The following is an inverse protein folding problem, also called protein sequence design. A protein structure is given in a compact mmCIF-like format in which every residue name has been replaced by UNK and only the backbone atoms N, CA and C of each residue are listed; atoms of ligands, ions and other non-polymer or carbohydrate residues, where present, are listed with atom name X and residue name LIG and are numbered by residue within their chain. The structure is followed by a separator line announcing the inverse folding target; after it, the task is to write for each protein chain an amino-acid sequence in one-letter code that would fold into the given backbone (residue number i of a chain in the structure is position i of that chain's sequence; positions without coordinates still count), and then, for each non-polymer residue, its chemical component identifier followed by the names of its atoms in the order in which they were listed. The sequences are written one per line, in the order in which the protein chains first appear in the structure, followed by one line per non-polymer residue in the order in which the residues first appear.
data_IF_261607091660
#
_entry.id   IF_261607091660
#
_cell.length_a   1.000
_cell.length_b   1.000
_cell.length_c   1.000
_cell.angle_alpha   90.00
_cell.angle_beta   90.00
_cell.angle_gamma   90.00
#
_symmetry.space_group_name_H-M   'P 1'
#
loop_
_entity.id
_entity.type
_entity.pdbx_description
1 polymer ?
#
# COMPACT_ATOMS: atom_id res chain seq x y z
N UNK A 1 -5.93 -14.60 -3.56
CA UNK A 1 -5.19 -14.41 -4.55
C UNK A 1 -4.16 -13.75 -3.58
N UNK A 2 -2.70 -13.34 -3.95
CA UNK A 2 -2.29 -12.27 -3.06
C UNK A 2 -2.44 -10.68 -3.67
N UNK A 3 -3.41 -10.09 -2.87
CA UNK A 3 -3.40 -8.89 -3.08
C UNK A 3 -2.24 -7.86 -2.89
N UNK A 4 -1.21 -7.84 -3.22
CA UNK A 4 0.04 -6.96 -3.00
C UNK A 4 0.02 -5.95 -4.05
N UNK A 5 -0.38 -4.12 -3.39
CA UNK A 5 -0.71 -3.33 -4.44
C UNK A 5 0.65 -2.96 -4.56
N UNK A 6 1.07 -2.73 -5.90
CA UNK A 6 2.83 -1.74 -6.35
C UNK A 6 1.78 -0.67 -7.18
N UNK A 7 2.37 0.47 -6.60
CA UNK A 7 2.07 1.45 -7.55
C UNK A 7 3.53 2.45 -7.39
N UNK A 8 4.33 2.70 -9.02
CA UNK A 8 4.96 3.65 -9.17
C UNK A 8 4.81 4.94 -8.81
N UNK A 9 5.01 5.69 -8.14
CA UNK A 9 4.61 6.89 -7.86
C UNK A 9 5.81 7.77 -8.42
N UNK A 10 4.96 8.23 -9.63
CA UNK A 10 6.01 9.41 -10.06
C UNK A 10 5.76 10.58 -9.51
N UNK A 11 6.49 11.03 -8.95
CA UNK A 11 6.60 12.64 -8.80
C UNK A 11 7.23 13.59 -9.85
N UNK A 12 6.22 13.83 -10.21
CA UNK A 12 6.24 15.33 -11.14
C UNK A 12 7.26 16.39 -10.96
N UNK A 13 8.67 16.27 -11.30
CA UNK A 13 9.73 17.61 -10.88
C UNK A 13 9.28 18.46 -12.01
N UNK A 14 8.64 19.31 -11.29
CA UNK A 14 9.03 20.64 -12.12
C UNK A 14 10.09 21.29 -12.86
N UNK A 15 10.54 20.60 -13.91
CA UNK A 15 12.11 21.10 -14.81
C UNK A 15 12.58 20.09 -15.03
N UNK A 16 11.67 19.73 -16.53
CA UNK A 16 12.64 18.83 -18.07
C UNK A 16 11.46 18.60 -18.32
N UNK A 17 11.11 18.69 -19.85
CA UNK A 17 10.83 18.36 -20.75
C UNK A 17 11.15 16.59 -20.71
N UNK A 18 10.40 15.82 -19.90
CA UNK A 18 10.36 14.00 -20.58
C UNK A 18 8.55 13.75 -19.86
N UNK A 19 7.77 13.84 -20.66
CA UNK A 19 7.05 13.23 -20.11
C UNK A 19 6.67 12.24 -20.42
N UNK A 20 6.56 11.53 -19.27
CA UNK A 20 6.71 10.04 -18.60
C UNK A 20 5.22 9.93 -18.45
N UNK A 21 4.42 9.05 -19.40
CA UNK A 21 3.13 8.88 -19.72
C UNK A 21 3.12 7.62 -18.39
N UNK A 22 2.25 7.74 -17.49
CA UNK A 22 1.40 6.49 -16.52
C UNK A 22 0.53 5.31 -17.82
N UNK A 23 0.86 4.30 -17.84
CA UNK A 23 0.17 3.17 -18.53
C UNK A 23 -0.25 1.68 -17.17
N UNK A 24 -1.14 1.24 -17.68
CA UNK A 24 -2.40 0.40 -17.06
C UNK A 24 -1.14 -0.33 -15.97
N UNK A 25 -1.36 -0.93 -14.78
CA UNK A 25 -1.04 -2.07 -13.94
C UNK A 25 -1.88 -2.87 -14.32
N UNK A 26 -2.01 -4.25 -14.38
CA UNK A 26 -2.46 -5.23 -14.34
C UNK A 26 -1.90 -6.09 -13.31
N UNK A 27 -2.80 -6.65 -12.11
CA UNK A 27 -2.11 -7.15 -10.95
C UNK A 27 -2.37 -8.99 -11.71
N UNK A 28 -1.41 -9.69 -11.89
CA UNK A 28 -1.60 -11.26 -11.83
C UNK A 28 -1.40 -12.09 -10.49
N UNK A 29 -1.76 -13.26 -10.27
CA UNK A 29 -1.60 -13.66 -9.11
C UNK A 29 -0.18 -14.16 -8.82
N UNK A 30 0.37 -14.89 -7.65
CA UNK A 30 1.60 -15.67 -7.64
C UNK A 30 1.85 -17.05 -8.63
N UNK A 31 2.42 -16.63 -9.73
CA UNK A 31 3.56 -17.32 -10.58
C UNK A 31 4.50 -16.56 -11.33
N UNK A 32 5.66 -16.42 -11.60
CA UNK A 32 6.41 -15.39 -12.43
C UNK A 32 5.86 -15.01 -13.55
N UNK A 33 5.66 -13.68 -13.14
CA UNK A 33 5.70 -12.73 -14.57
C UNK A 33 5.68 -11.28 -14.54
N UNK A 34 5.29 -10.84 -15.35
CA UNK A 34 6.25 -9.27 -16.00
C UNK A 34 6.28 -8.13 -15.35
N UNK A 35 6.20 -6.89 -14.77
CA UNK A 35 5.87 -5.61 -15.28
C UNK A 35 6.15 -5.13 -16.33
N UNK A 36 5.50 -5.00 -17.29
CA UNK A 36 5.61 -3.98 -18.79
C UNK A 36 5.34 -2.85 -18.67
N UNK A 37 5.83 -1.70 -18.78
CA UNK A 37 6.24 -0.40 -19.23
C UNK A 37 6.36 0.29 -20.23
N UNK A 38 5.21 -0.18 -21.29
CA UNK A 38 5.43 -0.28 -22.43
C UNK A 38 5.05 1.72 -23.11
N UNK A 39 6.10 2.27 -23.74
CA UNK A 39 6.00 3.70 -24.26
C UNK A 39 5.51 3.05 -25.93
N UNK A 40 4.41 4.46 -25.97
CA UNK A 40 4.00 4.22 -27.38
C UNK A 40 4.54 4.85 -28.41
N UNK A 41 4.58 4.30 -29.41
CA UNK A 41 5.51 4.57 -30.61
C UNK A 41 5.43 5.83 -31.36
N UNK A 42 6.65 6.43 -31.90
CA UNK A 42 6.40 7.99 -32.34
C UNK A 42 5.63 7.95 -33.70
N UNK A 43 4.26 8.11 -33.53
CA UNK A 43 3.60 8.19 -34.40
C UNK A 43 2.37 9.44 -34.35
N UNK A 44 2.39 10.27 -35.66
CA UNK A 44 2.34 12.32 -35.19
C UNK A 44 0.48 11.79 -35.14
N UNK A 45 0.38 11.27 -34.33
CA UNK A 45 -1.29 11.57 -33.65
C UNK A 45 -1.34 10.87 -32.40
N UNK A 46 -0.73 12.07 -31.10
CA UNK A 46 -0.93 11.55 -30.00
C UNK A 46 -2.63 11.51 -29.52
N UNK A 47 -3.00 10.43 -30.17
CA UNK A 47 -4.55 10.41 -29.09
C UNK A 47 -3.77 9.92 -27.22
N UNK A 48 -4.11 11.03 -26.43
CA UNK A 48 -3.62 11.03 -25.53
C UNK A 48 -4.16 9.91 -25.15
N UNK A 49 -3.54 8.76 -24.53
CA UNK A 49 -4.22 7.64 -23.54
C UNK A 49 -4.26 8.76 -22.68
N UNK A 50 -5.86 8.51 -22.12
CA UNK A 50 -6.04 9.97 -21.39
C UNK A 50 -5.84 9.61 -20.22
N UNK A 51 -5.14 10.36 -18.70
CA UNK A 51 -4.97 9.86 -17.98
C UNK A 51 -6.23 9.26 -17.04
N UNK A 52 -6.32 8.42 -16.15
CA UNK A 52 -7.18 8.27 -15.81
C UNK A 52 -7.76 8.18 -14.30
N UNK A 53 -8.80 8.40 -13.75
CA UNK A 53 -8.73 8.89 -12.38
C UNK A 53 -9.27 7.44 -11.95
N UNK A 54 -8.48 7.83 -10.56
CA UNK A 54 -9.07 6.31 -9.47
C UNK A 54 -10.44 6.77 -8.54
N UNK A 55 -11.49 6.08 -8.63
CA UNK A 55 -12.21 6.23 -7.93
C UNK A 55 -12.19 5.52 -6.48
N UNK A 56 -12.58 5.93 -5.30
CA UNK A 56 -12.66 5.31 -4.28
C UNK A 56 -14.39 4.94 -3.62
N UNK A 57 -14.07 3.82 -3.30
CA UNK A 57 -15.43 3.27 -2.74
C UNK A 57 -16.13 3.55 -1.24
N UNK A 58 -16.35 2.52 -0.38
CA UNK A 58 -16.55 2.82 0.72
C UNK A 58 -15.46 2.92 1.62
N UNK A 59 -15.86 3.36 2.67
CA UNK A 59 -14.69 3.41 4.08
C UNK A 59 -14.91 1.84 4.45
N UNK A 60 -13.20 1.67 4.61
CA UNK A 60 -13.28 0.02 4.65
C UNK A 60 -12.54 -0.27 6.32
N UNK A 61 -12.59 -1.15 7.09
CA UNK A 61 -12.13 -1.00 8.75
C UNK A 61 -11.18 -1.01 8.45
N UNK A 62 -10.41 -0.34 9.28
CA UNK A 62 -8.85 -0.64 9.58
C UNK A 62 -8.36 -1.91 10.36
N UNK A 63 -7.84 -3.16 10.00
CA UNK A 63 -7.47 -4.26 10.80
C UNK A 63 -6.31 -4.12 11.81
N UNK A 64 -5.58 -2.64 11.54
CA UNK A 64 -4.54 -2.11 12.13
C UNK A 64 -4.77 -1.63 13.58
N UNK A 65 -6.20 -1.08 13.30
CA UNK A 65 -6.53 0.07 13.77
C UNK A 65 -6.01 -0.71 15.89
N UNK A 66 -5.73 0.03 16.79
CA UNK A 66 -5.93 -0.40 18.04
C UNK A 66 -7.14 -1.12 19.07
N UNK A 67 -8.17 -0.55 18.26
CA UNK A 67 -8.93 -1.44 18.76
C UNK A 67 -9.50 -2.72 18.05
N UNK A 68 -9.41 -2.93 16.75
CA UNK A 68 -8.93 -4.42 15.85
C UNK A 68 -8.14 -4.80 16.01
N UNK A 69 -6.80 -4.90 16.20
CA UNK A 69 -5.90 -5.35 16.87
C UNK A 69 -6.19 -6.25 18.45
N UNK A 70 -6.55 -4.96 18.72
CA UNK A 70 -7.11 -5.96 20.67
C UNK A 70 -7.94 -6.76 20.18
N UNK A 71 -8.86 -6.16 19.77
CA UNK A 71 -10.15 -7.41 19.47
C UNK A 71 -9.51 -9.05 18.77
N UNK A 72 -8.33 -8.78 17.68
CA UNK A 72 -7.92 -10.34 17.16
C UNK A 72 -6.87 -10.43 18.07
N UNK A 73 -6.35 -10.13 18.98
CA UNK A 73 -5.47 -10.95 20.75
C UNK A 73 -6.61 -11.24 21.14
N UNK A 74 -7.15 -10.83 21.68
CA UNK A 74 -8.01 -11.11 22.33
C UNK A 74 -8.55 -13.27 21.78
N UNK A 75 -8.79 -12.75 20.28
CA UNK A 75 -9.59 -14.24 20.13
C UNK A 75 -8.29 -15.16 19.96
N UNK A 76 -7.11 -14.56 19.18
CA UNK A 76 -5.89 -15.72 18.94
C UNK A 76 -5.35 -15.87 20.61
N UNK A 77 -5.70 -15.25 21.50
CA UNK A 77 -4.72 -15.58 23.33
C UNK A 77 -5.84 -16.67 23.38
N UNK A 78 -7.58 -16.56 23.02
CA UNK A 78 -8.72 -17.06 23.71
C UNK A 78 -8.20 -18.62 23.00
N UNK A 79 -7.69 -18.79 22.13
CA UNK A 79 -7.39 -19.93 21.30
C UNK A 79 -6.33 -20.58 21.49
N UNK A 80 -5.66 -19.86 21.70
CA UNK A 80 -4.26 -20.47 22.42
C UNK A 80 -4.22 -20.49 23.88
N UNK A 81 -5.07 -20.59 24.49
CA UNK A 81 -5.37 -20.04 26.24
C UNK A 81 -3.93 -19.19 26.57
N UNK A 82 -3.96 -17.92 26.47
CA UNK A 82 -3.26 -17.28 26.94
C UNK A 82 -3.49 -15.96 27.13
N UNK A 83 -2.93 -14.91 28.06
CA UNK A 83 -3.50 -13.64 27.99
C UNK A 83 -2.90 -13.35 27.27
N UNK A 84 -4.37 -12.18 26.89
CA UNK A 84 -4.12 -11.40 25.50
C UNK A 84 -3.41 -10.14 26.24
N UNK A 85 -2.62 -9.40 25.68
CA UNK A 85 -1.30 -8.34 26.11
C UNK A 85 -2.68 -7.15 25.56
N UNK A 86 -2.62 -5.93 26.09
CA UNK A 86 -2.66 -4.84 25.86
C UNK A 86 -1.93 -3.96 24.93
N UNK A 87 -2.64 -3.64 23.75
CA UNK A 87 -2.40 -3.23 22.56
C UNK A 87 -2.39 -1.55 23.17
N UNK A 88 -1.73 -1.49 22.59
CA UNK A 88 -1.03 0.08 22.35
C UNK A 88 -0.68 0.97 21.40
N UNK A 89 -0.82 2.09 20.74
CA UNK A 89 -0.45 2.59 19.75
C UNK A 89 0.94 2.70 19.54
N UNK A 90 1.32 2.31 18.75
CA UNK A 90 3.02 2.22 17.92
C UNK A 90 3.10 2.99 16.97
N UNK A 91 1.90 3.55 16.05
CA UNK A 91 2.01 4.26 15.12
C UNK A 91 0.53 5.58 15.02
N UNK A 92 0.57 6.57 14.11
CA UNK A 92 -0.68 7.35 13.61
C UNK A 92 -0.81 7.52 12.43
N UNK A 93 -1.91 7.01 11.94
CA UNK A 93 -2.27 7.22 10.66
C UNK A 93 -2.94 8.78 10.45
N UNK A 94 -1.95 10.04 9.62
CA UNK A 94 -2.32 10.78 9.45
C UNK A 94 -2.82 11.40 7.97
N UNK A 95 -3.32 12.88 8.35
CA UNK A 95 -4.08 13.74 7.18
C UNK A 95 -3.27 14.63 7.38
N UNK A 96 -2.46 15.01 6.03
CA UNK A 96 -1.65 16.36 6.23
C UNK A 96 -2.32 17.64 5.17
N UNK A 97 -2.50 18.27 5.75
CA UNK A 97 -3.50 19.75 4.80
C UNK A 97 -2.63 20.54 4.20
N UNK A 98 -2.07 20.54 3.30
CA UNK A 98 -0.68 21.62 2.93
C UNK A 98 -1.94 22.87 2.74
N UNK A 99 -1.34 24.15 2.83
CA UNK A 99 -2.66 25.66 2.33
C UNK A 99 -1.26 26.40 2.07
N UNK A 100 0.10 25.87 1.44
CA UNK A 100 0.86 26.94 0.71
C UNK A 100 2.13 26.68 0.47
N UNK A 101 2.75 27.13 -0.59
CA UNK A 101 3.98 26.57 -1.22
C UNK A 101 5.14 25.80 -0.66
N UNK A 102 5.25 26.39 0.67
CA UNK A 102 6.32 25.82 1.66
C UNK A 102 5.94 24.33 2.71
N UNK A 103 4.67 24.33 2.16
CA UNK A 103 4.23 23.24 2.98
C UNK A 103 4.89 21.63 1.43
N UNK A 104 4.12 22.24 0.27
CA UNK A 104 4.61 21.26 -0.87
C UNK A 104 6.21 21.18 -0.70
N UNK A 105 6.97 22.26 -0.52
CA UNK A 105 8.35 21.97 -0.77
C UNK A 105 9.07 21.13 0.51
N UNK A 106 7.98 21.52 1.72
CA UNK A 106 8.70 20.33 2.65
C UNK A 106 7.99 19.02 3.02
N UNK A 107 7.17 18.65 2.01
CA UNK A 107 6.55 17.14 1.35
C UNK A 107 7.29 16.93 0.35
N UNK A 108 7.68 17.17 -0.55
CA UNK A 108 9.06 17.16 -1.73
C UNK A 108 10.13 16.23 -0.37
N UNK A 109 10.66 17.17 0.36
CA UNK A 109 11.88 17.25 0.93
C UNK A 109 11.64 15.91 1.56
N UNK A 110 10.30 15.57 2.67
CA UNK A 110 10.13 14.21 2.97
C UNK A 110 10.48 13.08 1.98
N UNK A 111 9.86 13.01 1.13
CA UNK A 111 9.07 12.09 0.05
C UNK A 111 10.61 11.58 -0.57
N UNK A 112 11.45 12.57 -0.78
CA UNK A 112 12.96 12.57 -1.05
C UNK A 112 13.50 11.77 0.18
N UNK A 113 13.59 12.20 1.05
CA UNK A 113 14.41 11.92 1.89
C UNK A 113 14.19 9.61 2.35
N UNK A 114 12.58 9.31 1.45
CA UNK A 114 12.56 7.95 1.51
C UNK A 114 12.00 7.71 2.61
N UNK A 115 11.83 8.23 4.01
CA UNK A 115 11.63 7.83 5.61
C UNK A 115 9.90 7.41 5.68
N UNK A 116 9.17 8.28 4.97
CA UNK A 116 8.02 8.55 4.85
C UNK A 116 6.78 7.61 3.96
N UNK A 117 5.66 7.07 3.76
CA UNK A 117 5.39 6.98 2.35
C UNK A 117 4.19 7.74 2.02
N UNK A 118 4.64 8.77 1.75
CA UNK A 118 3.02 9.59 1.05
C UNK A 118 2.06 9.32 0.02
N UNK A 119 1.11 9.73 0.15
CA UNK A 119 0.24 9.25 -0.66
C UNK A 119 -1.55 10.45 -0.64
N UNK A 120 -1.44 10.82 -1.47
CA UNK A 120 -2.64 11.53 -2.44
C UNK A 120 -4.04 10.97 -2.23
N UNK A 121 -4.07 10.02 -1.61
CA UNK A 121 -5.79 9.54 -1.78
C UNK A 121 -5.37 8.69 0.09
N UNK A 122 -6.95 8.76 0.66
CA UNK A 122 -6.75 8.25 1.65
C UNK A 122 -6.91 6.57 1.69
N UNK A 123 -5.68 5.97 2.69
CA UNK A 123 -5.54 4.56 2.47
C UNK A 123 -6.74 3.50 3.32
N UNK A 124 -7.74 4.22 4.04
CA UNK A 124 -8.45 3.42 4.28
C UNK A 124 -9.95 3.68 3.58
N UNK A 125 -10.01 3.64 2.27
CA UNK A 125 -11.46 3.35 1.33
C UNK A 125 -10.76 2.46 0.83
N UNK A 126 -11.79 1.73 -0.18
CA UNK A 126 -11.92 0.75 -1.21
C UNK A 126 -11.57 1.60 -2.37
N UNK A 127 -10.68 1.18 -3.33
CA UNK A 127 -10.36 1.49 -4.59
C UNK A 127 -11.35 0.74 -5.51
N UNK A 128 -12.09 1.64 -6.40
CA UNK A 128 -13.02 0.41 -7.04
C UNK A 128 -13.09 0.62 -8.87
N UNK A 129 -12.20 1.34 -9.25
CA UNK A 129 -11.31 1.88 -10.09
C UNK A 129 -10.09 2.49 -10.12
N UNK A 130 -9.47 1.60 -10.36
CA UNK A 130 -7.88 1.73 -10.29
C UNK A 130 -7.40 3.12 -11.60
N UNK A 131 -6.52 3.61 -11.65
CA UNK A 131 -6.14 5.27 -12.14
C UNK A 131 -5.00 5.47 -11.42
N UNK A 132 -4.78 6.53 -12.66
CA UNK A 132 -3.41 7.14 -12.82
C UNK A 132 -2.89 8.59 -11.37
N UNK A 133 -4.24 8.77 -11.05
CA UNK A 133 -4.26 10.05 -10.15
C UNK A 133 -5.74 9.71 -9.21
N UNK A 134 -5.62 10.34 -8.12
CA UNK A 134 -6.86 10.68 -7.42
C UNK A 134 -7.48 11.87 -7.69
N UNK A 135 -7.15 13.09 -7.50
CA UNK A 135 -7.50 14.46 -7.69
C UNK A 135 -6.33 15.03 -8.73
N UNK A 136 -6.84 15.26 -9.91
CA UNK A 136 -6.08 16.63 -10.85
C UNK A 136 -6.38 17.84 -10.50
N UNK A 137 -5.41 18.21 -10.24
CA UNK A 137 -5.46 20.50 -10.02
C UNK A 137 -6.22 20.81 -11.03
N UNK A 138 -7.38 21.29 -10.88
CA UNK A 138 -7.84 22.17 -11.47
C UNK A 138 -6.98 23.53 -12.44
N UNK A 139 -6.24 23.87 -11.50
CA UNK A 139 -5.20 25.06 -12.01
C UNK A 139 -4.16 25.22 -10.60
N UNK A 140 -3.30 26.07 -10.80
CA UNK A 140 -2.21 26.51 -10.03
C UNK A 140 -2.54 26.71 -8.71
N UNK A 141 -3.83 27.12 -8.24
CA UNK A 141 -4.45 27.26 -6.80
C UNK A 141 -5.16 26.40 -6.72
N UNK A 142 -5.09 25.04 -6.79
CA UNK A 142 -5.84 23.76 -6.93
C UNK A 142 -4.51 22.89 -6.07
N UNK A 143 -3.15 23.45 -5.97
CA UNK A 143 -2.58 22.06 -6.23
C UNK A 143 -2.67 21.84 -4.51
N UNK A 144 -3.50 22.60 -3.34
CA UNK A 144 -3.44 22.08 -1.97
C UNK A 144 -3.99 20.83 -1.27
N UNK A 145 -3.54 19.62 -2.24
CA UNK A 145 -4.18 18.68 -1.80
C UNK A 145 -3.79 17.86 -0.60
N UNK A 146 -4.51 17.22 0.22
CA UNK A 146 -4.44 16.52 1.08
C UNK A 146 -3.55 15.34 1.01
N UNK A 147 -2.48 15.00 1.94
CA UNK A 147 -1.38 14.05 2.19
C UNK A 147 -1.82 13.40 3.16
N UNK A 148 -1.74 11.52 2.96
CA UNK A 148 -1.90 10.84 3.50
C UNK A 148 -0.78 10.00 4.23
N UNK A 149 -0.16 9.69 5.49
CA UNK A 149 0.68 8.82 5.67
C UNK A 149 0.66 8.42 6.92
N UNK A 150 1.58 7.33 7.60
CA UNK A 150 1.33 6.76 8.85
C UNK A 150 2.83 7.20 9.64
N UNK A 151 2.86 7.83 10.66
CA UNK A 151 4.03 7.94 11.28
C UNK A 151 4.30 7.60 12.99
N UNK A 152 5.48 7.29 13.14
CA UNK A 152 5.48 6.27 14.53
C UNK A 152 5.13 7.04 15.29
N UNK A 153 4.60 6.78 16.75
CA UNK A 153 4.09 7.60 18.31
C UNK A 153 5.40 8.33 17.83
N UNK A 154 5.37 9.61 18.62
CA UNK A 154 6.46 10.73 18.98
C UNK A 154 7.19 11.33 18.00
N UNK A 155 6.90 10.74 16.57
CA UNK A 155 7.66 11.10 15.70
C UNK A 155 7.44 12.73 15.72
N UNK A 156 9.07 13.40 15.57
CA UNK A 156 8.96 14.53 15.25
C UNK A 156 8.70 15.10 13.79
N UNK A 157 7.52 15.60 13.41
CA UNK A 157 6.72 16.03 12.35
C UNK A 157 7.51 17.22 12.13
N UNK A 158 7.44 18.07 11.16
CA UNK A 158 7.94 19.55 10.65
C UNK A 158 6.88 20.37 11.25
N UNK A 159 6.97 21.06 12.88
CA UNK A 159 6.16 21.84 13.11
C UNK A 159 4.96 22.77 12.28
N UNK A 160 5.95 23.46 11.36
CA UNK A 160 4.80 24.05 10.42
C UNK A 160 3.74 23.42 9.29
N UNK A 161 4.17 22.37 9.22
CA UNK A 161 3.35 21.08 8.63
C UNK A 161 1.99 21.04 9.39
N UNK A 162 0.77 21.33 8.96
CA UNK A 162 -0.55 21.11 9.76
C UNK A 162 -0.41 19.58 9.47
N UNK A 163 -1.35 18.97 10.53
CA UNK A 163 -1.91 17.49 10.31
C UNK A 163 -2.75 17.30 11.23
N UNK A 164 -3.73 16.34 10.72
CA UNK A 164 -4.58 15.79 11.71
C UNK A 164 -4.59 14.32 11.81
N UNK A 165 -4.73 13.64 13.47
CA UNK A 165 -4.67 12.22 13.20
C UNK A 165 -5.85 11.46 12.65
N UNK A 166 -6.06 11.07 12.11
CA UNK A 166 -6.98 10.60 11.74
C UNK A 166 -7.19 8.86 12.36
N UNK A 167 -6.58 7.83 12.95
CA UNK A 167 -6.35 6.82 14.02
C UNK A 167 -5.04 6.62 14.54
N UNK A 168 -5.13 6.09 15.78
CA UNK A 168 -4.04 5.55 16.72
C UNK A 168 -4.00 3.96 15.98
N UNK A 169 -2.65 3.63 15.06
CA UNK A 169 -2.71 1.99 14.82
C UNK A 169 -1.28 1.09 15.89
N UNK A 170 -1.52 0.10 15.53
CA UNK A 170 -0.62 -1.04 15.74
C UNK A 170 -0.33 -1.42 15.21
N UNK A 171 1.19 -1.43 14.32
CA UNK A 171 1.46 -2.34 13.39
C UNK A 171 2.42 -3.57 14.46
N UNK A 172 1.81 -4.86 13.48
CA UNK A 172 2.30 -6.14 14.20
C UNK A 172 3.71 -6.47 14.11
N UNK A 173 4.54 -6.99 15.00
CA UNK A 173 6.06 -7.57 15.01
C UNK A 173 5.46 -8.96 14.13
N UNK A 174 7.12 -9.56 13.30
CA UNK A 174 7.53 -10.23 12.85
C UNK A 174 6.54 -11.63 12.93
N UNK A 175 6.93 -11.77 14.48
CA UNK A 175 6.40 -12.89 15.41
C UNK A 175 5.04 -12.86 15.70
N UNK A 176 4.42 -11.62 15.06
CA UNK A 176 2.62 -11.66 15.46
C UNK A 176 1.84 -11.53 13.95
N UNK A 177 2.42 -12.55 13.23
CA UNK A 177 1.51 -13.09 11.92
C UNK A 177 0.18 -13.37 12.28
N UNK A 178 0.31 -14.54 13.17
CA UNK A 178 -1.03 -14.97 12.97
C UNK A 178 -2.07 -14.01 13.70
N UNK A 179 -1.73 -12.98 14.48
CA UNK A 179 -2.97 -12.29 15.00
C UNK A 179 -2.90 -11.40 14.03
N UNK A 180 -1.94 -10.67 12.97
CA UNK A 180 -2.30 -9.99 11.85
C UNK A 180 -3.21 -10.45 11.00
N UNK A 181 -3.34 -11.56 10.46
CA UNK A 181 -4.57 -12.26 10.06
C UNK A 181 -5.41 -12.67 10.24
N UNK A 182 -5.56 -12.96 11.43
CA UNK A 182 -6.84 -12.60 12.33
C UNK A 182 -7.51 -11.05 12.35
N UNK A 183 -7.11 -10.03 12.79
CA UNK A 183 -7.22 -8.78 12.21
C UNK A 183 -7.88 -8.56 11.03
N UNK A 184 -7.02 -8.89 9.70
CA UNK A 184 -7.66 -8.93 8.44
C UNK A 184 -8.52 -9.33 8.45
N UNK A 185 -8.78 -10.72 8.71
CA UNK A 185 -10.31 -11.40 8.77
C UNK A 185 -10.89 -10.79 9.18
N UNK A 186 -11.26 -10.71 10.45
CA UNK A 186 -12.19 -10.03 11.17
C UNK A 186 -12.43 -8.52 10.26
N UNK A 187 -11.17 -7.85 10.06
CA UNK A 187 -11.59 -6.26 8.97
C UNK A 187 -12.16 -6.66 7.51
N UNK A 188 -12.57 -8.12 6.84
CA UNK A 188 -12.56 -8.68 5.86
C UNK A 188 -12.23 -7.73 4.94
N UNK A 189 -10.52 -8.22 4.81
CA UNK A 189 -9.22 -7.94 3.91
C UNK A 189 -8.15 -9.04 4.22
N UNK A 190 -8.41 -10.04 4.87
CA UNK A 190 -7.80 -11.42 4.44
C UNK A 190 -8.49 -11.72 2.91
N UNK A 191 -8.00 -12.05 2.19
CA UNK A 191 -7.66 -12.36 0.63
C UNK A 191 -6.87 -13.64 0.55
N UNK A 192 -6.28 -14.77 1.48
CA UNK A 192 -5.58 -15.83 1.77
C UNK A 192 -6.50 -16.93 2.32
N UNK A 193 -7.65 -16.66 3.39
CA UNK A 193 -8.38 -17.21 4.03
C UNK A 193 -9.57 -18.25 3.00
N UNK A 194 -9.27 -19.49 2.56
CA UNK A 194 -10.15 -20.16 2.26
C UNK A 194 -11.25 -20.58 3.07
N UNK A 195 -12.30 -19.95 3.74
CA UNK A 195 -13.60 -19.83 3.80
C UNK A 195 -14.43 -20.83 3.40
N UNK A 196 -15.44 -21.53 4.05
CA UNK A 196 -16.53 -22.44 3.04
C UNK A 196 -17.35 -21.46 2.73
N UNK A 197 -17.95 -21.54 1.49
CA UNK A 197 -18.46 -20.27 0.92
C UNK A 197 -19.55 -20.37 1.48
N UNK A 198 -20.44 -21.05 2.49
CA UNK A 198 -21.64 -20.92 3.59
C UNK A 198 -21.21 -20.02 4.56
N UNK A 199 -20.24 -19.24 4.89
CA UNK A 199 -19.67 -19.13 6.11
C UNK A 199 -19.13 -17.69 5.86
N UNK A 200 -18.81 -16.69 6.49
CA UNK A 200 -18.45 -15.33 6.15
C UNK A 200 -16.90 -15.19 7.09
N UNK A 201 -15.52 -15.15 6.68
CA UNK A 201 -14.25 -15.57 7.04
C UNK A 201 -14.44 -14.24 8.41
N UNK A 202 -14.75 -13.41 8.47
CA UNK A 202 -15.10 -11.98 9.34
C UNK A 202 -15.80 -12.38 10.59
N UNK A 203 -16.01 -13.58 10.66
CA UNK A 203 -16.95 -14.15 12.31
C UNK A 203 -15.92 -14.31 12.70
N UNK A 204 -16.01 -14.47 13.97
CA UNK A 204 -15.22 -14.73 15.06
C UNK A 204 -15.49 -15.97 15.94
N UNK A 205 -16.40 -16.31 15.60
CA UNK A 205 -17.12 -17.83 15.95
C UNK A 205 -16.33 -18.88 15.10
N UNK A 206 -16.13 -18.65 13.52
CA UNK A 206 -15.98 -19.17 12.76
C UNK A 206 -14.22 -19.63 12.80
N UNK A 207 -13.78 -18.25 12.85
CA UNK A 207 -11.95 -18.46 13.51
C UNK A 207 -11.79 -19.05 14.52
N UNK A 208 -12.82 -19.33 15.65
CA UNK A 208 -12.50 -19.97 16.51
C UNK A 208 -11.95 -21.42 15.87
N UNK A 209 -13.44 -21.60 15.36
CA UNK A 209 -13.98 -22.90 14.85
C UNK A 209 -12.52 -23.41 13.67
N UNK A 210 -12.30 -22.69 12.80
CA UNK A 210 -10.64 -22.97 12.26
C UNK A 210 -9.16 -23.34 12.81
N UNK A 211 -9.51 -22.57 13.83
CA UNK A 211 -8.49 -22.83 15.25
C UNK A 211 -8.30 -24.20 15.90
N UNK A 212 -8.98 -25.14 15.99
CA UNK A 212 -9.46 -25.97 16.08
C UNK A 212 -8.58 -27.32 15.53
N UNK A 213 -9.09 -26.73 14.24
CA UNK A 213 -8.86 -27.87 12.96
C UNK A 213 -7.36 -27.85 12.38
N UNK A 214 -6.69 -28.59 13.27
CA UNK A 214 -5.28 -29.03 13.09
C UNK A 214 -4.74 -29.13 11.35
N UNK A 215 -5.50 -29.60 10.38
CA UNK A 215 -5.23 -29.50 9.24
C UNK A 215 -5.57 -27.95 8.79
N UNK A 216 -5.99 -27.08 8.84
CA UNK A 216 -5.82 -25.89 8.67
C UNK A 216 -4.86 -25.11 9.09
N UNK A 217 -3.63 -25.76 8.05
CA UNK A 217 -2.55 -24.45 8.14
C UNK A 217 -2.83 -23.40 7.49
N UNK A 218 -3.73 -22.87 6.86
CA UNK A 218 -4.20 -21.50 6.26
C UNK A 218 -4.03 -20.64 7.24
N UNK A 219 -4.43 -20.38 8.59
CA UNK A 219 -4.57 -19.62 9.52
C UNK A 219 -3.49 -18.86 10.26
N UNK A 220 -2.21 -19.90 10.23
CA UNK A 220 -0.86 -19.70 11.01
C UNK A 220 0.51 -19.87 10.15
N UNK A 221 0.12 -20.98 8.64
CA UNK A 221 1.29 -21.16 8.39
C UNK A 221 1.40 -20.76 7.31
N UNK A 222 0.60 -19.50 6.46
CA UNK A 222 0.91 -18.90 5.18
C UNK A 222 2.81 -18.66 5.07
N UNK A 223 3.34 -19.08 4.28
CA UNK A 223 4.67 -18.81 4.10
C UNK A 223 4.79 -17.24 3.96
N UNK A 224 4.79 -16.30 4.62
CA UNK A 224 4.80 -14.89 3.97
C UNK A 224 5.73 -14.61 2.76
N UNK A 225 5.50 -13.89 2.12
CA UNK A 225 6.02 -13.80 0.79
C UNK A 225 6.78 -12.17 0.74
N UNK A 226 7.90 -12.66 0.21
CA UNK A 226 8.64 -11.36 -0.10
C UNK A 226 8.73 -10.69 -1.22
N UNK A 227 8.04 -9.95 -1.68
CA UNK A 227 7.49 -8.97 -2.95
C UNK A 227 9.08 -9.14 -3.75
N UNK A 228 8.97 -9.67 -4.66
CA UNK A 228 10.49 -9.11 -5.36
C UNK A 228 10.38 -9.11 -6.85
N UNK A 229 11.04 -8.69 -7.87
CA UNK A 229 10.28 -8.72 -9.81
C UNK A 229 11.82 -7.85 -10.16
N UNK A 230 11.39 -7.26 -11.27
CA UNK A 230 12.09 -6.73 -12.05
C UNK A 230 11.52 -5.67 -13.01
N UNK A 231 11.50 -4.51 -12.97
CA UNK A 231 11.03 -3.40 -13.79
C UNK A 231 12.24 -3.07 -15.10
N UNK A 232 11.47 -3.18 -16.09
CA UNK A 232 12.32 -2.86 -17.61
C UNK A 232 11.11 -2.18 -18.53
N UNK A 233 11.74 -1.65 -19.30
CA UNK A 233 11.46 -0.87 -20.11
C UNK A 233 11.85 -1.00 -21.57
N UNK A 234 10.73 -0.85 -22.77
CA UNK A 234 10.75 -1.68 -24.01
C UNK A 234 11.65 -0.18 -25.07
N UNK A 235 12.53 -0.14 -25.25
CA UNK A 235 13.34 0.33 -26.56
C UNK A 235 12.71 0.50 -27.66
N UNK A 236 11.81 1.51 -28.11
CA UNK A 236 10.74 1.55 -28.97
C UNK A 236 11.84 1.65 -30.57
N UNK A 237 12.91 2.16 -30.18
CA UNK A 237 14.11 1.87 -31.61
C UNK A 237 14.27 0.64 -32.27
N UNK A 238 14.96 -0.08 -31.34
CA UNK A 238 15.81 -1.54 -31.20
C UNK A 238 14.90 -2.55 -30.10
N UNK A 239 13.60 -2.57 -29.98
CA UNK A 239 12.51 -3.68 -29.39
C UNK A 239 12.76 -4.50 -29.04
N UNK A 240 14.12 -3.95 -27.95
CA UNK A 240 15.13 -4.39 -26.65
C UNK A 240 13.71 -4.02 -25.43
N UNK A 241 14.31 -5.21 -24.19
CA UNK A 241 13.98 -4.74 -22.95
C UNK A 241 15.03 -3.97 -22.08
N UNK A 242 15.14 -3.07 -22.03
CA UNK A 242 16.57 -2.36 -21.08
C UNK A 242 15.73 -2.50 -19.69
N UNK A 243 16.48 -2.51 -18.45
CA UNK A 243 16.65 -2.69 -17.26
C UNK A 243 16.36 -1.05 -16.61
N UNK A 244 15.25 -1.28 -16.47
CA UNK A 244 14.69 0.46 -15.50
C UNK A 244 15.15 0.78 -14.56
N UNK A 245 16.64 1.42 -14.15
CA UNK A 245 17.45 1.48 -13.17
C UNK A 245 17.14 2.90 -12.16
N UNK A 246 17.06 2.34 -10.76
CA UNK A 246 16.66 3.40 -9.81
C UNK A 246 15.06 3.66 -9.51
N UNK A 247 14.29 2.73 -10.27
CA UNK A 247 12.91 3.09 -10.14
C UNK A 247 12.36 2.61 -8.61
N UNK A 248 11.82 3.75 -8.09
CA UNK A 248 11.09 3.69 -7.24
C UNK A 248 10.02 2.99 -6.79
N UNK A 249 9.75 2.15 -6.17
CA UNK A 249 8.56 0.82 -6.05
C UNK A 249 7.88 1.37 -4.76
N UNK A 250 6.80 1.05 -4.67
CA UNK A 250 6.00 1.71 -3.72
C UNK A 250 5.53 -0.13 -3.84
N UNK A 251 5.40 -0.85 -2.17
CA UNK A 251 4.75 -1.99 -1.80
C UNK A 251 4.20 -1.77 -0.20
N UNK A 252 3.12 -2.29 -0.13
CA UNK A 252 2.33 -2.01 1.22
C UNK A 252 0.89 -3.43 0.99
N UNK A 253 0.71 -3.00 2.35
CA UNK A 253 -0.55 -3.88 2.96
C UNK A 253 -1.73 -3.08 3.48
N UNK A 254 -2.81 -2.64 3.04
CA UNK A 254 -3.59 -2.23 4.37
C UNK A 254 -3.19 -0.69 4.07
N UNK A 255 -2.70 -0.09 5.09
CA UNK A 255 -2.29 1.63 5.25
C UNK A 255 -0.27 1.23 5.49
N UNK A 256 -0.04 0.11 5.80
CA UNK A 256 1.51 -0.05 5.81
C UNK A 256 1.93 -0.29 4.78
N UNK A 257 2.43 1.08 3.95
CA UNK A 257 3.27 1.41 2.10
C UNK A 257 4.88 1.25 2.85
N UNK A 258 5.72 1.14 2.01
CA UNK A 258 6.90 1.03 2.10
C UNK A 258 8.07 1.24 0.72
N UNK A 259 8.83 1.58 0.66
CA UNK A 259 9.59 1.89 -0.96
C UNK A 259 10.61 1.07 -0.93
N UNK A 260 10.82 0.50 -1.79
CA UNK A 260 12.40 -0.10 -2.63
C UNK A 260 12.98 0.46 -3.31
N UNK A 261 13.82 0.59 -4.31
CA UNK A 261 14.37 0.66 -5.33
C UNK A 261 14.65 -0.43 -6.69
N UNK A 262 14.78 -0.27 -7.56
CA UNK A 262 15.69 -1.34 -8.63
C UNK A 262 17.17 -1.10 -8.10
N UNK A 263 17.04 -1.99 -9.00
CA UNK A 263 19.20 -2.25 -9.15
C UNK A 263 19.52 -1.63 -10.66
N UNK A 264 20.51 -1.87 -10.87
CA UNK A 264 21.60 -1.47 -12.12
C UNK A 264 20.83 -2.74 -12.86
N UNK A 265 20.22 -3.66 -12.98
CA UNK A 265 19.66 -4.97 -13.57
C UNK A 265 17.89 -4.70 -13.32
N UNK A 266 17.44 -3.61 -12.95
CA UNK A 266 16.14 -2.95 -12.67
C UNK A 266 15.09 -4.25 -11.96
N UNK A 267 15.97 -5.40 -11.01
CA UNK A 267 15.79 -6.49 -10.05
C UNK A 267 15.30 -5.17 -9.02
N UNK A 268 13.80 -5.54 -8.22
CA UNK A 268 13.88 -5.27 -6.61
C UNK A 268 13.25 -6.08 -5.96
N UNK A 269 13.37 -5.84 -4.14
CA UNK A 269 12.95 -7.03 -3.42
C UNK A 269 12.30 -6.03 -2.08
N UNK A 270 11.57 -6.34 -1.63
CA UNK A 270 10.31 -5.87 -0.80
C UNK A 270 11.36 -5.96 0.74
N UNK A 271 11.20 -4.61 1.19
CA UNK A 271 11.76 -4.51 2.77
C UNK A 271 11.66 -5.55 4.02
N UNK A 272 10.22 -5.72 3.46
CA UNK A 272 9.36 -6.78 4.62
C UNK A 272 8.74 -7.71 3.63
N UNK A 273 8.46 -8.83 4.20
CA UNK A 273 7.50 -9.89 3.95
C UNK A 273 5.65 -9.72 4.54
N UNK A 274 5.11 -10.47 3.63
CA UNK A 274 3.70 -10.01 3.68
C UNK A 274 3.29 -11.13 3.94
#
# INVERSE_FOLDING_TARGET
MKTITISALTILSLLSNSSVSSQQIKLPSAENDFLVLEKSPPNNQVESAGQTQMVLGRKIQNPYSVANMQKAFNLYSRSMKTAAPSVRATHQYIKITPSNESHLQLLDKLDAEGVLSLHDYPLDYEITTEGDYYVMPANEKDLYHPIYTVIPVGYKFPASLPYRIIENVYQPKETESDVESVALALADQDTELDCPSSMKCNDPNVLLEMFKNPTQKSLFGGRRYRPHGYVKVKNTETGQWEPLKRAKISIGRGIWWRYTYTDNNGHFTAPKKY
#
